data_IF_624128657189
#
_entry.id   IF_624128657189
#
_cell.length_a   1.000
_cell.length_b   1.000
_cell.length_c   1.000
_cell.angle_alpha   90.00
_cell.angle_beta   90.00
_cell.angle_gamma   90.00
#
_symmetry.space_group_name_H-M   'P 1'
#
loop_
_entity.id
_entity.type
_entity.pdbx_description
1 polymer ?
#
# COMPACT_ATOMS: atom_id res chain seq x y z
N UNK A 1 -25.58 5.48 -4.56
CA UNK A 1 -24.82 3.99 -5.42
C UNK A 1 -25.80 3.35 -4.95
N UNK A 2 -26.44 3.01 -6.03
CA UNK A 2 -26.52 1.58 -5.66
C UNK A 2 -25.83 -0.02 -5.49
N UNK A 3 -26.39 -1.39 -4.81
CA UNK A 3 -25.44 -2.49 -4.32
C UNK A 3 -24.94 -2.50 -5.80
N UNK A 4 -25.99 -2.69 -6.79
CA UNK A 4 -25.10 -3.38 -7.67
C UNK A 4 -24.13 -2.65 -8.41
N UNK A 5 -24.46 -1.63 -8.78
CA UNK A 5 -22.81 -0.60 -9.00
C UNK A 5 -22.07 -0.44 -8.04
N UNK A 6 -22.12 -0.18 -6.67
CA UNK A 6 -21.16 -0.89 -5.59
C UNK A 6 -20.17 -1.99 -5.94
N UNK A 7 -20.55 -3.48 -6.02
CA UNK A 7 -20.62 -4.57 -6.25
C UNK A 7 -19.57 -4.40 -7.63
N UNK A 8 -19.51 -3.90 -9.09
CA UNK A 8 -19.11 -3.92 -10.09
C UNK A 8 -18.31 -2.91 -9.74
N UNK A 9 -18.16 -1.71 -9.44
CA UNK A 9 -17.13 -1.08 -8.88
C UNK A 9 -15.95 -1.80 -8.15
N UNK A 10 -16.70 -2.28 -7.16
CA UNK A 10 -15.47 -3.64 -6.14
C UNK A 10 -14.47 -4.34 -7.04
N UNK A 11 -15.24 -4.78 -8.08
CA UNK A 11 -14.67 -6.01 -8.71
C UNK A 11 -13.73 -5.56 -9.71
N UNK A 12 -14.22 -4.19 -10.63
CA UNK A 12 -13.73 -3.41 -11.28
C UNK A 12 -12.15 -3.09 -10.89
N UNK A 13 -12.11 -3.07 -9.39
CA UNK A 13 -10.80 -2.54 -8.59
C UNK A 13 -10.36 -3.38 -7.91
N UNK A 14 -10.65 -4.76 -8.18
CA UNK A 14 -9.85 -5.64 -7.25
C UNK A 14 -8.45 -5.59 -7.37
N UNK A 15 -7.89 -5.90 -8.33
CA UNK A 15 -6.45 -5.69 -8.36
C UNK A 15 -5.70 -4.72 -7.82
N UNK A 16 -6.07 -3.62 -8.30
CA UNK A 16 -5.24 -2.57 -7.78
C UNK A 16 -5.32 -2.25 -6.49
N UNK A 17 -6.74 -2.50 -6.06
CA UNK A 17 -7.50 -2.77 -4.10
C UNK A 17 -6.21 -3.46 -3.48
N UNK A 18 -5.78 -4.95 -3.97
CA UNK A 18 -5.32 -5.65 -3.98
C UNK A 18 -3.93 -5.51 -3.70
N UNK A 19 -3.18 -4.80 -4.91
CA UNK A 19 -1.63 -4.57 -5.15
C UNK A 19 -1.60 -3.22 -3.68
N UNK A 20 -2.48 -2.40 -3.50
CA UNK A 20 -2.82 -1.49 -2.51
C UNK A 20 -2.85 -2.01 -1.41
N UNK A 21 -3.43 -3.16 -1.22
CA UNK A 21 -3.55 -3.90 0.13
C UNK A 21 -2.15 -4.55 1.09
N UNK A 22 -1.46 -5.13 -0.34
CA UNK A 22 -0.09 -5.60 -0.42
C UNK A 22 0.84 -4.83 0.15
N UNK A 23 0.40 -3.46 -0.53
CA UNK A 23 1.88 -2.69 0.36
C UNK A 23 0.91 -2.21 1.20
N UNK A 24 0.07 -1.87 2.08
CA UNK A 24 -0.21 -1.67 3.30
C UNK A 24 0.08 -3.18 4.00
N UNK A 25 0.40 -3.83 3.94
CA UNK A 25 0.45 -4.94 4.53
C UNK A 25 2.10 -5.83 4.40
N UNK A 26 2.81 -4.70 4.22
CA UNK A 26 4.58 -4.65 4.17
C UNK A 26 5.02 -5.58 3.06
N UNK A 27 4.40 -6.61 2.00
CA UNK A 27 4.22 -7.29 1.18
C UNK A 27 3.46 -8.77 1.49
N UNK A 28 2.89 -8.85 3.10
CA UNK A 28 2.37 -10.21 3.31
C UNK A 28 1.14 -10.21 2.64
N UNK A 29 1.09 -11.07 1.37
CA UNK A 29 0.00 -11.18 0.57
C UNK A 29 -1.53 -12.01 1.31
N UNK A 30 -1.30 -12.90 2.68
CA UNK A 30 -2.40 -13.28 2.76
C UNK A 30 -2.99 -12.73 3.59
N UNK A 31 -1.96 -11.58 4.45
CA UNK A 31 -2.77 -10.22 5.22
C UNK A 31 -3.18 -9.46 4.67
N UNK A 32 -2.93 -9.53 2.92
CA UNK A 32 -3.39 -8.39 2.32
C UNK A 32 -5.21 -9.14 1.80
N UNK A 33 -4.88 -10.54 1.29
CA UNK A 33 -6.25 -10.77 1.21
C UNK A 33 -7.33 -10.95 2.70
N UNK A 34 -7.00 -10.99 3.83
CA UNK A 34 -8.02 -10.80 4.74
C UNK A 34 -8.21 -9.26 4.60
N UNK A 35 -7.37 -8.40 5.01
CA UNK A 35 -7.40 -6.81 5.05
C UNK A 35 -8.21 -6.21 3.52
N UNK A 36 -8.39 -6.89 2.38
CA UNK A 36 -9.24 -6.56 1.50
C UNK A 36 -10.76 -6.96 1.46
N UNK A 37 -11.02 -8.37 2.27
CA UNK A 37 -11.88 -9.10 2.52
C UNK A 37 -12.64 -7.96 3.21
N UNK A 38 -12.12 -8.15 4.65
CA UNK A 38 -12.58 -6.93 5.26
C UNK A 38 -13.18 -5.55 4.86
N UNK A 39 -12.43 -5.06 3.77
CA UNK A 39 -12.73 -3.72 3.52
C UNK A 39 -13.81 -4.10 2.95
N UNK A 40 -14.21 -4.90 2.27
CA UNK A 40 -15.39 -4.90 1.44
C UNK A 40 -16.51 -5.49 2.00
N UNK A 41 -16.13 -6.15 3.46
CA UNK A 41 -17.51 -6.72 4.34
C UNK A 41 -17.85 -5.15 4.92
N UNK A 42 -17.06 -4.36 5.02
CA UNK A 42 -17.56 -3.44 6.13
C UNK A 42 -18.36 -2.16 5.18
N UNK A 43 -17.67 -2.54 3.58
CA UNK A 43 -18.34 -1.60 2.50
C UNK A 43 -19.89 -2.00 2.61
N UNK A 44 -20.05 -3.48 2.17
CA UNK A 44 -21.08 -4.39 1.71
C UNK A 44 -21.97 -4.14 2.88
N UNK A 45 -21.83 -4.12 4.33
CA UNK A 45 -22.55 -4.15 5.20
C UNK A 45 -22.84 -2.67 5.96
N UNK A 46 -22.48 -1.47 4.77
CA UNK A 46 -22.52 -0.24 4.79
C UNK A 46 -21.80 0.35 6.64
N UNK A 47 -21.16 -0.34 6.86
CA UNK A 47 -19.81 -0.50 7.92
C UNK A 47 -19.30 1.63 7.80
N UNK A 48 -19.63 1.41 6.25
CA UNK A 48 -18.64 2.25 5.76
C UNK A 48 -19.51 2.98 4.45
N UNK A 49 -19.71 3.89 3.82
CA UNK A 49 -20.19 4.74 2.99
C UNK A 49 -19.74 5.68 2.03
N UNK A 50 -19.67 5.32 0.83
CA UNK A 50 -19.14 6.36 0.02
C UNK A 50 -19.50 7.40 -0.29
N UNK A 51 -19.61 8.71 0.26
CA UNK A 51 -20.42 10.22 -0.16
C UNK A 51 -20.04 11.40 -1.23
N UNK A 52 -19.50 10.17 -2.03
CA UNK A 52 -18.92 11.09 -3.62
C UNK A 52 -18.30 12.24 -3.14
N UNK A 53 -17.39 12.48 -1.76
CA UNK A 53 -16.65 13.51 -1.89
C UNK A 53 -15.17 13.30 -2.81
N UNK A 54 -14.98 12.36 -3.20
CA UNK A 54 -13.90 11.70 -4.04
C UNK A 54 -13.97 11.17 -5.00
N UNK A 55 -13.56 10.27 -5.95
CA UNK A 55 -13.28 9.59 -6.59
C UNK A 55 -13.45 8.21 -5.55
N UNK A 56 -14.41 7.07 -6.18
CA UNK A 56 -14.75 6.03 -5.91
C UNK A 56 -13.33 5.01 -4.95
N UNK A 57 -12.44 5.19 -6.55
CA UNK A 57 -11.28 4.69 -6.50
C UNK A 57 -10.42 4.86 -4.83
N UNK A 58 -10.07 6.31 -5.00
CA UNK A 58 -9.38 7.22 -3.79
C UNK A 58 -9.72 7.05 -2.56
N UNK A 59 -11.68 6.59 -2.51
CA UNK A 59 -11.97 5.96 -1.00
C UNK A 59 -11.81 5.41 -0.69
N UNK A 60 -11.65 4.17 -1.88
CA UNK A 60 -11.98 2.21 -1.47
C UNK A 60 -10.27 2.25 -0.75
N UNK A 61 -9.23 3.01 -1.17
CA UNK A 61 -7.49 2.37 -1.21
C UNK A 61 -7.84 3.44 0.47
N UNK A 62 -8.50 4.86 1.38
CA UNK A 62 -8.52 4.78 2.11
C UNK A 62 -9.15 4.20 2.71
N UNK A 63 -10.35 3.18 2.50
CA UNK A 63 -10.92 2.17 3.38
C UNK A 63 -9.91 1.19 3.83
N UNK A 64 -9.19 0.49 2.36
CA UNK A 64 -8.42 -0.45 2.27
C UNK A 64 -7.15 -0.19 3.09
N UNK A 65 -6.82 0.93 3.43
CA UNK A 65 -5.46 1.73 4.30
C UNK A 65 -6.02 1.68 5.98
N UNK A 66 -7.25 1.98 6.29
CA UNK A 66 -7.57 2.09 7.45
C UNK A 66 -8.05 1.14 8.12
N UNK A 67 -8.52 0.05 7.21
CA UNK A 67 -8.95 -1.61 7.51
C UNK A 67 -7.21 -2.36 7.61
N UNK A 68 -6.38 -2.20 7.38
CA UNK A 68 -5.01 -2.77 7.53
C UNK A 68 -4.31 -1.81 8.68
N UNK A 69 -4.01 -0.86 8.99
CA UNK A 69 -4.03 -0.67 10.40
C UNK A 69 -5.02 -0.50 11.50
N UNK A 70 -6.22 -0.78 11.29
CA UNK A 70 -6.54 -1.85 12.42
C UNK A 70 -6.33 -3.04 12.69
N UNK A 71 -6.21 -3.25 11.28
CA UNK A 71 -5.83 -5.32 11.90
C UNK A 71 -4.67 -4.99 12.46
N UNK A 72 -3.43 -4.53 12.33
CA UNK A 72 -2.52 -4.42 12.84
C UNK A 72 -2.34 -3.76 14.05
N UNK A 73 -3.08 -2.90 14.77
CA UNK A 73 -3.52 -2.34 16.13
C UNK A 73 -3.90 -3.79 16.95
N UNK A 74 -4.87 -4.09 16.38
CA UNK A 74 -5.56 -5.67 17.14
C UNK A 74 -4.62 -6.23 17.06
N UNK A 75 -3.65 -6.69 16.29
CA UNK A 75 -3.10 -7.89 16.40
C UNK A 75 -1.66 -7.44 17.04
N UNK A 76 -1.51 -6.39 17.40
CA UNK A 76 -0.38 -5.54 18.04
C UNK A 76 -0.93 -5.85 19.92
N UNK A 77 -1.83 -5.39 20.23
CA UNK A 77 -2.45 -5.43 21.13
C UNK A 77 -3.09 -6.92 21.62
N UNK A 78 -3.00 -7.94 20.47
CA UNK A 78 -3.75 -9.29 21.13
C UNK A 78 -2.04 -9.75 21.60
N UNK A 79 -0.94 -9.31 20.59
CA UNK A 79 -0.04 -10.69 21.08
C UNK A 79 0.74 -9.76 22.71
N UNK A 80 0.67 -8.60 22.50
CA UNK A 80 0.87 -7.79 24.14
C UNK A 80 0.44 -8.12 25.22
N UNK A 81 -1.33 -8.95 24.79
CA UNK A 81 -1.94 -9.99 25.87
C UNK A 81 -1.54 -10.95 26.65
N UNK A 82 -0.87 -11.62 25.31
CA UNK A 82 -0.49 -13.10 24.99
C UNK A 82 1.14 -13.10 25.71
N UNK A 83 1.68 -12.00 26.15
CA UNK A 83 3.10 -11.79 26.76
C UNK A 83 4.18 -11.99 25.47
N UNK A 84 3.38 -12.48 24.57
CA UNK A 84 4.32 -12.66 22.86
C UNK A 84 5.10 -11.39 22.96
N UNK A 85 6.40 -11.50 23.51
CA UNK A 85 7.07 -10.31 22.69
C UNK A 85 8.06 -10.85 21.54
N UNK A 86 8.03 -11.79 21.37
CA UNK A 86 8.63 -12.13 19.93
C UNK A 86 7.97 -12.08 19.15
N UNK A 87 8.11 -10.57 17.87
CA UNK A 87 7.64 -10.32 16.45
C UNK A 87 8.88 -9.68 16.39
N UNK A 88 9.66 -10.94 15.69
CA UNK A 88 10.90 -10.91 14.57
C UNK A 88 9.99 -9.96 13.44
N UNK A 89 10.67 -8.89 13.23
CA UNK A 89 10.45 -8.52 11.64
C UNK A 89 10.74 -9.57 10.57
N UNK A 90 9.52 -9.86 10.30
CA UNK A 90 9.99 -10.78 9.11
C UNK A 90 10.16 -9.99 7.96
N UNK A 91 11.38 -9.88 7.42
CA UNK A 91 11.57 -9.98 5.93
C UNK A 91 10.93 -9.89 5.31
N UNK A 92 10.10 -9.18 4.71
CA UNK A 92 8.88 -9.43 3.40
C UNK A 92 9.98 -10.13 2.27
N UNK A 93 9.39 -11.60 2.23
CA UNK A 93 9.70 -12.47 1.34
C UNK A 93 8.71 -11.94 0.31
N UNK A 94 9.54 -11.72 -0.65
CA UNK A 94 9.26 -11.36 -2.16
C UNK A 94 9.42 -12.43 -2.58
N UNK A 95 7.98 -13.47 -3.16
CA UNK A 95 8.37 -14.60 -3.98
C UNK A 95 9.23 -14.19 -5.01
N UNK A 96 10.42 -15.22 -5.88
CA UNK A 96 10.81 -15.28 -6.89
C UNK A 96 10.09 -15.40 -7.97
N UNK A 97 9.25 -14.69 -8.35
CA UNK A 97 8.98 -15.37 -10.48
C UNK A 97 10.34 -15.09 -11.56
N UNK A 98 10.41 -16.23 -11.22
CA UNK A 98 11.89 -16.65 -12.52
C UNK A 98 11.28 -16.01 -13.72
N UNK A 99 12.52 -14.90 -14.20
CA UNK A 99 12.32 -14.38 -15.95
C UNK A 99 13.27 -13.84 -15.46
N UNK A 100 15.03 -14.25 -16.35
CA UNK A 100 16.04 -14.41 -16.14
C UNK A 100 17.21 -13.17 -16.58
N UNK A 101 16.36 -12.28 -17.53
CA UNK A 101 17.15 -10.80 -17.36
C UNK A 101 16.58 -10.02 -16.61
N UNK A 102 15.16 -9.97 -16.96
CA UNK A 102 14.73 -8.44 -15.90
C UNK A 102 14.69 -8.70 -14.33
N UNK A 103 15.57 -9.99 -13.49
CA UNK A 103 15.35 -10.14 -12.93
C UNK A 103 16.37 -9.05 -11.90
N UNK A 104 17.66 -8.75 -11.85
CA UNK A 104 18.45 -7.96 -11.42
C UNK A 104 17.97 -6.32 -11.12
N UNK A 105 17.52 -5.89 -12.26
CA UNK A 105 16.76 -4.53 -12.49
C UNK A 105 15.76 -4.81 -11.64
N UNK A 106 14.75 -5.71 -11.55
CA UNK A 106 13.86 -5.92 -10.64
C UNK A 106 14.01 -6.29 -8.97
N UNK A 107 14.94 -6.78 -8.93
CA UNK A 107 15.65 -7.34 -7.42
C UNK A 107 16.11 -5.81 -6.86
N UNK A 108 17.12 -5.55 -7.89
CA UNK A 108 17.27 -4.18 -7.58
C UNK A 108 16.73 -2.94 -7.15
N UNK A 109 15.41 -2.84 -7.86
CA UNK A 109 14.51 -1.88 -7.86
C UNK A 109 13.91 -2.16 -6.10
N UNK A 110 13.12 -3.31 -6.21
CA UNK A 110 12.89 -3.81 -4.62
C UNK A 110 13.34 -4.18 -3.83
N UNK A 111 15.14 -4.08 -3.88
CA UNK A 111 16.03 -3.40 -2.45
C UNK A 111 15.86 -1.81 -2.64
N UNK A 112 16.16 -0.88 -3.66
CA UNK A 112 15.94 0.10 -3.07
C UNK A 112 14.65 0.92 -2.72
N UNK A 113 13.19 -0.03 -3.08
CA UNK A 113 12.18 0.68 -2.50
C UNK A 113 11.78 0.22 -1.07
N UNK A 114 12.36 -1.01 -0.86
CA UNK A 114 12.43 -1.61 0.53
C UNK A 114 13.22 -0.73 1.74
N UNK A 115 14.33 0.14 1.44
CA UNK A 115 15.27 0.93 1.65
C UNK A 115 13.98 2.09 2.13
N UNK A 116 12.99 2.55 1.83
CA UNK A 116 12.12 3.52 1.83
C UNK A 116 11.19 3.91 3.19
N UNK A 117 11.29 5.25 3.42
CA UNK A 117 10.35 5.00 4.70
C UNK A 117 8.79 4.52 4.02
N UNK A 118 8.20 4.00 5.03
CA UNK A 118 6.80 3.65 4.94
C UNK A 118 5.82 4.63 4.23
N UNK A 119 5.89 6.12 4.40
CA UNK A 119 5.47 6.78 3.71
C UNK A 119 5.71 7.24 2.63
N UNK A 120 6.88 7.20 1.94
CA UNK A 120 7.51 7.53 1.09
C UNK A 120 7.29 6.59 0.00
N UNK A 121 7.50 4.99 0.53
CA UNK A 121 6.87 4.16 -0.60
C UNK A 121 5.25 4.09 -0.64
N UNK A 122 4.56 4.40 0.27
CA UNK A 122 2.90 4.78 0.32
C UNK A 122 2.91 5.88 -1.01
N UNK A 123 3.42 6.41 -0.96
CA UNK A 123 2.83 7.85 -1.43
C UNK A 123 3.62 8.08 -3.09
N UNK A 124 4.69 7.05 -3.57
CA UNK A 124 5.01 6.29 -4.26
C UNK A 124 4.67 5.29 -5.02
N UNK A 125 3.97 4.35 -4.26
CA UNK A 125 2.92 3.17 -4.41
C UNK A 125 1.56 4.11 -5.40
N UNK A 126 0.93 4.91 -4.74
CA UNK A 126 -0.52 5.33 -5.11
C UNK A 126 0.05 6.51 -6.24
N UNK A 127 1.00 6.89 -6.77
CA UNK A 127 1.04 7.90 -7.67
C UNK A 127 1.30 7.04 -9.48
N UNK A 128 2.51 6.53 -9.18
CA UNK A 128 3.49 5.42 -9.91
C UNK A 128 2.47 4.40 -10.13
N UNK A 129 1.97 3.80 -9.37
CA UNK A 129 1.17 2.65 -9.47
C UNK A 129 -0.38 1.72 -9.70
N UNK A 130 -0.56 3.48 -9.09
CA UNK A 130 -2.21 3.68 -8.80
C UNK A 130 -2.73 4.70 -9.76
N UNK A 131 -1.72 5.63 -10.25
CA UNK A 131 -1.97 6.59 -11.36
C UNK A 131 -2.50 7.59 -10.61
N UNK A 132 -2.48 7.72 -9.32
CA UNK A 132 -3.11 8.75 -8.32
C UNK A 132 -1.97 9.87 -8.56
N UNK A 133 -2.93 11.28 -8.33
CA UNK A 133 -2.42 12.57 -8.27
C UNK A 133 -1.85 12.80 -6.92
N UNK A 134 -1.01 13.89 -6.66
CA UNK A 134 -0.06 13.95 -5.23
C UNK A 134 -1.79 14.61 -4.14
N UNK A 135 -2.69 15.13 -4.76
CA UNK A 135 -3.64 15.18 -4.09
C UNK A 135 -4.29 14.15 -3.70
N UNK A 136 -5.12 13.34 -4.51
CA UNK A 136 -5.52 12.01 -4.24
C UNK A 136 -4.96 11.15 -3.42
N UNK A 137 -3.25 10.81 -3.59
CA UNK A 137 -2.59 10.77 -2.31
C UNK A 137 -2.72 10.76 -1.10
N UNK A 138 -2.66 11.93 -1.19
CA UNK A 138 -2.73 12.59 0.32
C UNK A 138 -3.92 12.38 0.78
N UNK A 139 -5.15 12.72 0.03
CA UNK A 139 -6.61 12.03 0.49
C UNK A 139 -6.13 10.70 1.30
N UNK A 140 -5.90 9.78 0.51
CA UNK A 140 -5.63 8.45 1.02
C UNK A 140 -5.05 8.23 2.20
N UNK A 141 -3.99 8.91 2.54
CA UNK A 141 -2.77 8.59 3.26
C UNK A 141 -3.28 9.67 4.72
N UNK A 142 -4.41 10.12 4.58
CA UNK A 142 -4.88 11.44 5.87
C UNK A 142 -3.62 12.24 5.72
N UNK A 143 -3.13 13.13 5.00
CA UNK A 143 -2.60 14.12 4.97
C UNK A 143 -2.70 15.61 4.03
N UNK A 144 -1.81 16.23 4.71
CA UNK A 144 -1.82 17.44 3.86
C UNK A 144 -1.14 17.50 2.56
N UNK A 145 -1.66 17.95 1.75
CA UNK A 145 -0.79 17.45 0.22
C UNK A 145 0.54 18.09 0.25
N UNK A 146 1.00 19.50 0.48
CA UNK A 146 2.01 19.39 0.90
C UNK A 146 3.20 18.65 1.76
N UNK A 147 3.13 17.67 2.72
CA UNK A 147 3.48 16.70 3.47
C UNK A 147 3.83 15.22 2.46
N UNK A 148 2.62 15.30 1.46
CA UNK A 148 2.97 14.10 0.25
C UNK A 148 3.70 14.74 -0.64
N UNK A 149 4.09 15.93 -0.95
CA UNK A 149 4.48 16.64 -2.21
C UNK A 149 6.32 15.98 -1.12
N UNK A 150 6.20 16.04 -0.25
CA UNK A 150 7.75 15.94 0.12
C UNK A 150 7.73 14.94 0.09
N UNK A 151 7.37 13.62 1.34
CA UNK A 151 7.16 12.58 0.82
C UNK A 151 7.76 12.16 -0.81
N UNK A 152 6.85 12.44 -1.45
CA UNK A 152 6.90 11.94 -2.73
C UNK A 152 8.77 12.48 -3.73
N UNK A 153 9.05 14.05 -3.34
CA UNK A 153 9.89 14.27 -3.60
C UNK A 153 11.33 13.49 -3.20
N UNK A 154 10.91 13.75 -1.71
CA UNK A 154 11.89 12.99 -1.14
C UNK A 154 12.40 11.41 -1.36
N UNK A 155 10.83 10.51 -1.62
CA UNK A 155 10.74 9.31 -1.84
C UNK A 155 11.92 8.95 -3.70
N UNK A 156 11.86 9.94 -4.29
CA UNK A 156 12.54 9.96 -5.75
C UNK A 156 13.49 9.95 -5.76
N UNK A 157 14.24 10.95 -5.07
CA UNK A 157 15.54 11.22 -4.76
C UNK A 157 16.53 10.72 -3.89
N UNK A 158 15.70 9.52 -3.23
CA UNK A 158 16.07 8.63 -2.40
C UNK A 158 16.40 7.58 -3.65
N UNK A 159 15.59 7.24 -4.07
CA UNK A 159 15.63 6.09 -5.11
C UNK A 159 15.97 6.47 -6.79
N UNK A 160 16.56 7.43 -6.86
CA UNK A 160 17.72 7.83 -7.33
C UNK A 160 18.92 7.40 -7.28
N UNK A 161 19.64 7.74 -5.84
CA UNK A 161 20.57 7.54 -5.11
C UNK A 161 21.15 6.27 -5.07
N UNK A 162 19.74 5.23 -4.68
CA UNK A 162 20.18 3.80 -4.77
C UNK A 162 20.21 2.91 -5.73
N UNK A 163 19.53 3.76 -7.41
CA UNK A 163 19.54 3.13 -8.14
C UNK A 163 20.79 3.35 -8.82
N UNK A 164 21.06 4.87 -9.22
CA UNK A 164 22.48 5.52 -9.86
C UNK A 164 23.18 5.37 -9.13
N UNK A 165 23.58 4.89 -8.07
CA UNK A 165 24.99 4.66 -7.32
C UNK A 165 25.66 3.39 -7.66
N UNK A 166 25.31 2.48 -8.49
CA UNK A 166 25.64 0.94 -9.36
C UNK A 166 25.88 1.31 -10.23
N UNK A 167 25.96 2.58 -10.83
CA UNK A 167 26.85 3.10 -12.39
C UNK A 167 28.20 3.84 -12.25
N UNK A 168 28.66 4.35 -11.24
CA UNK A 168 29.82 5.12 -11.37
C UNK A 168 30.86 4.34 -10.57
N UNK A 169 31.53 3.25 -11.38
CA UNK A 169 32.83 2.43 -10.64
C UNK A 169 33.45 2.99 -11.97
N UNK A 170 35.14 3.53 -11.99
CA UNK A 170 35.49 4.10 -13.00
C UNK A 170 36.50 2.60 -13.60
#
# INVERSE_FOLDING_TARGET
MERRDLESELERLHSSGFAWAVRCCRGDRTEAEDVLQLAYLKILEGKTRFEGRSAFRTWLFGVIRYTAHEQHRWQWNQALRLGRWWREETPVATDPVEVMSAEESSQRLRGALSKLSTRQGEVLHLVFYQDLTIEEAAEVLEMRVGTARTHYERGKARLRTLLGGAGANP
#
